data_IF_582896293612
#
_entry.id   IF_582896293612
#
_cell.length_a   1.000
_cell.length_b   1.000
_cell.length_c   1.000
_cell.angle_alpha   90.00
_cell.angle_beta   90.00
_cell.angle_gamma   90.00
#
_symmetry.space_group_name_H-M   'P 1'
#
loop_
_entity.id
_entity.type
_entity.pdbx_description
1 polymer ?
#
# COMPACT_ATOMS: atom_id res chain seq x y z
N UNK A 1 12.41 68.36 -12.84
CA UNK A 1 11.62 67.15 -12.89
C UNK A 1 11.83 65.63 -12.89
N UNK A 2 13.54 66.05 -13.26
CA UNK A 2 13.90 63.86 -13.35
C UNK A 2 14.04 63.44 -12.04
N UNK A 3 14.64 64.00 -11.07
CA UNK A 3 14.42 63.54 -9.44
C UNK A 3 13.06 63.46 -9.05
N UNK A 4 12.16 64.45 -9.62
CA UNK A 4 10.92 63.50 -8.75
C UNK A 4 10.15 62.16 -9.82
N UNK A 5 10.09 61.69 -11.01
CA UNK A 5 10.44 60.82 -11.69
C UNK A 5 10.93 59.61 -11.09
N UNK A 6 12.24 59.75 -10.54
CA UNK A 6 13.25 58.82 -9.80
C UNK A 6 12.22 58.09 -8.43
N UNK A 7 12.29 59.58 -7.94
CA UNK A 7 11.28 59.00 -6.46
C UNK A 7 9.83 58.55 -6.56
N UNK A 8 9.42 58.89 -7.68
CA UNK A 8 7.51 58.22 -7.94
C UNK A 8 8.30 56.95 -8.37
N UNK A 9 9.23 56.07 -8.83
CA UNK A 9 9.70 55.09 -9.65
C UNK A 9 9.81 54.11 -8.15
N UNK A 10 11.01 54.74 -7.57
CA UNK A 10 11.13 53.74 -6.57
C UNK A 10 9.76 53.93 -5.20
N UNK A 11 8.99 54.57 -4.96
CA UNK A 11 8.20 54.04 -4.25
C UNK A 11 7.14 53.16 -4.86
N UNK A 12 6.59 53.42 -6.22
CA UNK A 12 5.67 52.45 -6.98
C UNK A 12 6.73 50.63 -6.56
N UNK A 13 8.20 50.99 -6.99
CA UNK A 13 8.88 49.51 -6.66
C UNK A 13 8.79 49.28 -4.79
N UNK A 14 8.93 50.18 -4.00
CA UNK A 14 8.73 49.63 -2.60
C UNK A 14 7.69 49.47 -2.39
N UNK A 15 6.18 49.67 -3.17
CA UNK A 15 4.41 49.54 -2.64
C UNK A 15 4.75 48.32 -3.51
N UNK A 16 4.66 48.07 -4.80
CA UNK A 16 4.91 46.47 -5.21
C UNK A 16 5.71 45.50 -4.11
N UNK A 17 6.66 45.68 -4.15
CA UNK A 17 7.46 44.87 -3.09
C UNK A 17 6.96 44.45 -1.43
N UNK A 18 6.02 45.75 -0.79
CA UNK A 18 5.61 45.63 0.45
C UNK A 18 4.14 45.15 0.15
N UNK A 19 2.85 45.05 -0.99
CA UNK A 19 2.37 44.43 -1.66
C UNK A 19 2.34 42.67 -1.59
N UNK A 20 3.50 42.89 -2.50
CA UNK A 20 3.89 41.35 -2.52
C UNK A 20 4.40 40.95 -1.01
N UNK A 21 5.07 41.10 -0.40
CA UNK A 21 5.33 40.77 1.30
C UNK A 21 4.13 40.80 1.96
N UNK A 22 3.12 41.39 1.44
CA UNK A 22 2.01 41.42 2.58
C UNK A 22 0.74 40.00 2.06
N UNK A 23 0.98 39.71 0.64
CA UNK A 23 0.05 38.74 0.27
C UNK A 23 1.11 37.65 0.55
N UNK A 24 2.35 37.31 0.14
CA UNK A 24 3.21 36.81 0.61
C UNK A 24 2.49 36.04 2.22
N UNK A 25 3.26 36.58 2.95
CA UNK A 25 2.64 36.49 4.92
C UNK A 25 1.17 36.11 5.07
N UNK A 26 0.32 36.55 4.15
CA UNK A 26 -0.93 36.22 4.34
C UNK A 26 -1.54 34.57 3.67
N UNK A 27 -0.90 34.47 2.67
CA UNK A 27 -0.63 33.12 2.16
C UNK A 27 -0.07 31.84 2.90
N UNK A 28 1.35 32.37 3.43
CA UNK A 28 2.01 31.36 4.60
C UNK A 28 1.29 31.27 6.01
N UNK A 29 0.27 32.35 6.40
CA UNK A 29 -0.66 32.29 7.34
C UNK A 29 -2.00 31.50 6.88
N UNK A 30 -2.29 31.57 5.85
CA UNK A 30 -3.42 30.39 5.37
C UNK A 30 -2.68 28.96 5.09
N UNK A 31 -1.84 28.73 4.76
CA UNK A 31 -1.81 27.68 4.23
C UNK A 31 -0.31 26.70 5.77
N UNK A 32 -0.61 27.46 6.76
CA UNK A 32 -0.28 26.92 8.14
C UNK A 32 -1.66 26.08 8.43
N UNK A 33 -2.98 26.37 8.08
CA UNK A 33 -4.46 25.96 8.32
C UNK A 33 -4.76 25.18 7.51
N UNK A 34 -4.72 24.96 6.31
CA UNK A 34 -4.99 23.98 5.44
C UNK A 34 -4.30 22.95 4.90
N UNK A 35 -2.92 22.23 5.41
CA UNK A 35 -2.36 21.99 4.28
C UNK A 35 -2.62 20.36 4.39
N UNK A 36 -3.78 20.19 5.07
CA UNK A 36 -4.24 18.45 4.48
C UNK A 36 -5.15 18.95 3.23
N UNK A 37 -5.75 19.75 3.06
CA UNK A 37 -7.09 20.25 2.34
C UNK A 37 -5.99 20.84 0.62
N UNK A 38 -5.29 21.46 0.81
CA UNK A 38 -5.04 21.72 -0.43
C UNK A 38 -4.57 21.09 -1.61
N UNK A 39 -4.42 19.38 -1.23
CA UNK A 39 -4.31 18.58 -2.28
C UNK A 39 -5.86 18.47 -3.20
N UNK A 40 -6.47 18.99 -2.62
CA UNK A 40 -7.64 18.49 -3.36
C UNK A 40 -7.73 19.71 -4.74
N UNK A 41 -7.25 20.14 -5.10
CA UNK A 41 -7.32 21.41 -5.90
C UNK A 41 -6.59 20.77 -7.60
N UNK A 42 -6.04 19.54 -7.85
CA UNK A 42 -5.53 19.88 -9.02
C UNK A 42 -6.63 19.48 -10.26
N UNK A 43 -6.89 20.36 -10.75
CA UNK A 43 -8.09 20.32 -11.61
C UNK A 43 -8.20 18.83 -12.78
N UNK A 44 -9.19 18.28 -13.16
CA UNK A 44 -9.48 16.98 -13.81
C UNK A 44 -8.61 17.49 -14.90
N UNK A 45 -8.31 15.71 -15.45
CA UNK A 45 -6.64 15.09 -16.30
C UNK A 45 -6.75 16.31 -17.84
N UNK A 46 -8.04 16.70 -18.00
CA UNK A 46 -7.94 17.56 -19.25
C UNK A 46 -7.48 18.96 -19.17
N UNK A 47 -7.66 19.37 -17.79
CA UNK A 47 -7.48 21.53 -17.49
C UNK A 47 -5.78 20.92 -17.25
N UNK A 48 -5.47 20.08 -16.93
CA UNK A 48 -3.84 19.74 -16.12
C UNK A 48 -2.90 20.20 -17.56
N UNK A 49 -3.09 19.03 -18.86
CA UNK A 49 -2.12 18.87 -19.56
C UNK A 49 -2.23 20.65 -20.36
N UNK A 50 -3.34 21.38 -20.32
CA UNK A 50 -2.96 22.64 -20.99
C UNK A 50 -2.56 23.59 -19.99
N UNK A 51 -2.29 23.22 -18.77
CA UNK A 51 -1.69 24.07 -17.55
C UNK A 51 -0.70 24.39 -17.44
N UNK A 52 0.05 22.95 -17.55
CA UNK A 52 1.32 22.61 -17.28
C UNK A 52 2.32 23.28 -18.75
N UNK A 53 1.82 24.13 -19.37
CA UNK A 53 2.59 24.36 -20.66
C UNK A 53 3.53 23.58 -21.65
N UNK A 54 3.21 22.26 -21.31
CA UNK A 54 4.16 21.10 -21.73
C UNK A 54 5.58 21.00 -20.68
N UNK A 55 5.38 21.15 -19.53
CA UNK A 55 6.19 21.07 -18.59
C UNK A 55 5.76 19.42 -17.57
N UNK A 56 4.79 19.21 -18.51
CA UNK A 56 3.87 17.93 -17.78
C UNK A 56 5.05 16.91 -16.77
N UNK A 57 6.21 16.93 -16.81
CA UNK A 57 7.27 15.69 -16.54
C UNK A 57 8.12 16.46 -15.23
N UNK A 58 7.88 17.59 -14.93
CA UNK A 58 8.18 19.12 -14.21
C UNK A 58 7.12 19.33 -13.25
N UNK A 59 5.74 19.22 -13.35
CA UNK A 59 5.05 19.26 -12.66
C UNK A 59 4.95 17.66 -11.80
N UNK A 60 4.68 16.62 -12.59
CA UNK A 60 4.32 15.60 -12.28
C UNK A 60 5.34 14.72 -11.20
N UNK A 61 7.13 15.23 -11.15
CA UNK A 61 8.12 15.22 -10.27
C UNK A 61 7.78 16.14 -9.21
N UNK A 62 6.96 17.29 -8.79
CA UNK A 62 6.40 18.12 -8.04
C UNK A 62 5.73 17.69 -7.13
N UNK A 63 4.51 16.80 -7.96
CA UNK A 63 3.51 16.45 -7.13
C UNK A 63 3.94 14.90 -7.04
N UNK A 64 5.07 14.10 -7.33
CA UNK A 64 5.52 12.87 -6.85
C UNK A 64 5.98 13.60 -5.53
N UNK A 65 6.55 13.92 -5.11
CA UNK A 65 7.47 14.20 -4.07
C UNK A 65 6.47 15.26 -3.13
N UNK A 66 5.51 15.80 -3.22
CA UNK A 66 4.19 16.00 -2.76
C UNK A 66 3.49 14.12 -2.27
N UNK A 67 3.01 13.41 -3.13
CA UNK A 67 2.69 12.38 -3.07
C UNK A 67 3.45 12.07 -1.62
N UNK A 68 4.83 11.57 -1.87
CA UNK A 68 5.85 10.72 -1.00
C UNK A 68 5.59 11.64 0.57
N UNK A 69 5.09 13.39 0.69
CA UNK A 69 5.10 13.51 1.67
C UNK A 69 3.73 13.07 2.22
N UNK A 70 2.82 13.67 1.68
CA UNK A 70 1.55 12.76 2.06
C UNK A 70 1.36 11.41 2.46
N UNK A 71 1.83 10.66 2.07
CA UNK A 71 2.19 9.05 2.58
C UNK A 71 2.89 9.09 3.66
N UNK A 72 4.01 9.37 3.55
CA UNK A 72 4.91 9.71 4.54
C UNK A 72 4.14 10.37 6.01
N UNK A 73 3.33 11.37 5.91
CA UNK A 73 2.66 12.15 6.80
C UNK A 73 1.50 10.90 7.44
N UNK A 74 0.73 10.59 6.86
CA UNK A 74 -0.55 9.27 6.69
C UNK A 74 0.13 8.26 7.44
N UNK A 75 0.97 7.91 6.94
CA UNK A 75 1.71 6.69 7.46
C UNK A 75 2.32 6.70 9.08
N UNK A 76 2.28 7.80 9.13
CA UNK A 76 2.98 8.16 11.06
C UNK A 76 1.74 8.60 11.50
N UNK A 77 0.65 8.88 11.48
CA UNK A 77 -0.57 9.11 11.93
C UNK A 77 -1.86 8.38 11.69
N UNK A 78 -2.86 8.77 11.19
CA UNK A 78 -3.96 7.62 10.75
C UNK A 78 -4.09 6.48 9.88
N UNK A 79 -3.42 6.64 9.40
CA UNK A 79 -2.96 5.45 8.53
C UNK A 79 -4.06 5.61 7.32
N UNK A 80 -4.69 7.26 7.09
CA UNK A 80 -5.83 7.44 6.25
C UNK A 80 -5.26 8.01 4.35
N UNK A 81 -5.54 6.63 3.66
CA UNK A 81 -4.81 7.56 2.08
C UNK A 81 -5.94 7.51 1.18
N UNK A 82 -6.58 8.47 1.98
CA UNK A 82 -7.67 8.37 1.16
C UNK A 82 -7.60 9.05 -0.46
N UNK A 83 -6.79 9.65 -0.34
CA UNK A 83 -6.10 10.83 -1.71
C UNK A 83 -5.21 10.12 -2.57
N UNK A 84 -4.92 9.26 -2.13
CA UNK A 84 -3.61 8.29 -3.03
C UNK A 84 -4.01 7.94 -4.06
N UNK A 85 -4.86 7.14 -4.50
CA UNK A 85 -5.59 7.07 -5.80
C UNK A 85 -5.52 7.67 -6.77
N UNK A 86 -5.69 9.07 -6.69
CA UNK A 86 -6.35 10.34 -7.56
C UNK A 86 -5.06 11.16 -7.51
N UNK A 87 -3.82 10.68 -6.76
CA UNK A 87 -2.46 11.32 -6.73
C UNK A 87 -1.92 10.64 -7.80
N UNK A 88 -2.02 9.18 -7.56
CA UNK A 88 -1.23 8.45 -8.20
C UNK A 88 -1.55 8.43 -9.85
N UNK A 89 -3.40 8.53 -9.85
CA UNK A 89 -3.79 8.92 -11.54
C UNK A 89 -3.42 9.77 -12.28
N UNK A 90 -2.88 11.23 -11.64
CA UNK A 90 -2.75 12.17 -11.58
C UNK A 90 -1.46 12.60 -12.45
N UNK A 91 -0.48 11.94 -11.44
CA UNK A 91 1.55 11.87 -11.70
C UNK A 91 1.46 10.64 -12.88
N UNK A 92 0.88 9.98 -12.80
CA UNK A 92 1.24 8.64 -14.16
C UNK A 92 0.47 9.09 -15.18
N UNK A 93 -0.54 9.75 -15.18
CA UNK A 93 -0.98 10.63 -16.52
C UNK A 93 -0.34 11.92 -17.04
N UNK A 94 0.63 12.88 -16.01
CA UNK A 94 0.90 13.35 -16.17
C UNK A 94 2.56 13.46 -16.92
N UNK A 95 3.45 11.96 -16.25
CA UNK A 95 4.67 11.39 -16.73
C UNK A 95 4.74 10.24 -16.64
N UNK A 96 3.90 8.96 -17.62
CA UNK A 96 3.50 7.92 -17.56
C UNK A 96 4.78 7.23 -18.16
N UNK A 97 5.84 8.13 -18.47
CA UNK A 97 7.29 7.23 -19.19
C UNK A 97 8.14 7.53 -17.63
N UNK A 98 7.55 8.05 -16.74
CA UNK A 98 8.38 7.82 -15.25
C UNK A 98 8.13 6.40 -14.53
N UNK A 99 9.26 5.20 -15.03
CA UNK A 99 9.15 4.18 -14.30
C UNK A 99 8.69 4.07 -13.22
N UNK A 100 9.66 5.00 -12.27
CA UNK A 100 9.72 5.03 -11.28
C UNK A 100 8.33 5.25 -10.02
N UNK A 101 8.25 6.33 -10.42
CA UNK A 101 6.59 7.09 -9.82
C UNK A 101 5.42 5.86 -10.24
N UNK A 102 5.41 5.04 -11.13
CA UNK A 102 4.60 4.25 -11.39
C UNK A 102 4.57 3.32 -10.60
N UNK A 103 6.07 2.92 -11.05
CA UNK A 103 6.15 1.77 -9.29
C UNK A 103 6.24 1.81 -8.10
N UNK A 104 6.39 3.02 -8.02
CA UNK A 104 6.27 3.15 -6.23
C UNK A 104 5.10 3.66 -5.64
N UNK A 105 4.20 4.32 -7.26
CA UNK A 105 2.97 4.55 -6.53
C UNK A 105 2.17 3.67 -6.64
N UNK A 106 2.06 2.25 -7.21
CA UNK A 106 1.23 1.25 -6.84
C UNK A 106 2.26 0.19 -5.41
N UNK A 107 3.02 0.36 -5.24
CA UNK A 107 3.31 -0.17 -4.49
C UNK A 107 2.86 0.21 -3.10
N UNK A 108 2.58 1.64 -3.18
CA UNK A 108 1.82 2.64 -1.99
C UNK A 108 0.38 2.15 -2.01
N UNK A 109 0.10 2.30 -3.55
CA UNK A 109 -1.64 1.84 -3.55
C UNK A 109 -1.57 0.13 -2.90
N UNK A 110 -0.75 -0.73 -3.14
CA UNK A 110 -1.10 -1.92 -2.63
C UNK A 110 -0.26 -2.23 -1.35
N UNK A 111 0.35 -1.23 -1.08
CA UNK A 111 0.94 -1.40 1.07
C UNK A 111 0.49 -0.83 1.75
N UNK A 112 -0.43 0.10 1.18
CA UNK A 112 -0.81 1.07 2.04
C UNK A 112 -2.44 1.16 2.20
N UNK A 113 -2.68 1.19 0.86
CA UNK A 113 -4.38 1.24 0.62
C UNK A 113 -4.69 -0.20 0.77
N UNK A 114 -3.86 -0.97 -0.21
CA UNK A 114 -4.48 -2.48 -0.15
C UNK A 114 -5.35 -2.47 -1.53
N UNK A 115 -5.09 -1.52 -2.31
CA UNK A 115 -5.91 -1.76 -3.23
C UNK A 115 -5.38 -1.96 -4.68
N UNK A 116 -5.04 -3.53 -4.59
CA UNK A 116 -4.27 -4.52 -5.32
C UNK A 116 -4.80 -4.27 -6.27
N UNK A 117 -5.96 -3.91 -7.20
CA UNK A 117 -6.42 -3.37 -7.75
C UNK A 117 -5.59 -1.78 -8.70
N UNK A 118 -6.23 -1.27 -8.28
CA UNK A 118 -5.32 0.40 -8.58
C UNK A 118 -3.84 0.09 -8.73
N UNK A 119 -3.62 -0.57 -7.94
CA UNK A 119 -2.23 -1.16 -7.75
C UNK A 119 -1.48 -1.53 -9.39
N UNK A 120 -1.91 -2.63 -9.82
CA UNK A 120 -1.73 -3.57 -11.12
C UNK A 120 -2.36 -2.71 -11.98
N UNK A 121 -3.64 -2.21 -11.68
CA UNK A 121 -3.99 -1.20 -13.46
C UNK A 121 -2.97 -0.44 -13.77
N UNK A 122 -2.26 0.66 -12.33
CA UNK A 122 -1.82 1.55 -12.77
C UNK A 122 -0.06 0.98 -13.19
N UNK A 123 -0.17 -0.12 -13.15
CA UNK A 123 1.68 -0.44 -13.19
C UNK A 123 1.38 -1.56 -14.68
N UNK A 124 -0.14 -1.74 -14.99
CA UNK A 124 -0.22 -2.17 -16.89
C UNK A 124 -0.67 -1.12 -17.86
N UNK A 125 -0.67 0.08 -17.36
CA UNK A 125 -1.08 1.46 -17.94
C UNK A 125 0.56 1.69 -18.00
N UNK A 126 1.03 1.69 -17.14
CA UNK A 126 2.65 2.23 -16.86
C UNK A 126 3.53 1.64 -17.98
N UNK A 127 3.24 -0.09 -18.47
CA UNK A 127 3.88 -1.08 -19.36
C UNK A 127 3.52 -0.96 -20.42
N UNK A 128 2.20 0.09 -20.66
CA UNK A 128 1.88 0.44 -22.23
C UNK A 128 3.24 1.26 -22.77
N UNK A 129 3.48 2.62 -21.94
CA UNK A 129 4.42 3.64 -22.06
C UNK A 129 5.74 3.47 -21.78
N UNK A 130 6.21 1.90 -20.81
CA UNK A 130 7.08 1.31 -20.87
C UNK A 130 7.58 -0.06 -20.90
N UNK A 131 7.46 -0.36 -22.32
CA UNK A 131 7.50 -1.76 -22.31
C UNK A 131 8.96 -3.12 -22.04
N UNK A 132 10.24 -2.24 -21.92
CA UNK A 132 11.27 -2.46 -21.72
C UNK A 132 11.68 -2.53 -19.86
N UNK A 133 10.79 -1.73 -19.27
CA UNK A 133 11.18 -1.68 -18.09
C UNK A 133 10.56 -2.66 -17.33
N UNK A 134 11.81 -3.94 -16.65
CA UNK A 134 11.08 -5.23 -15.98
C UNK A 134 10.69 -4.76 -14.66
N UNK A 135 10.80 -3.67 -14.15
CA UNK A 135 10.02 -3.34 -12.49
C UNK A 135 8.60 -3.45 -13.00
N UNK A 136 7.99 -2.93 -13.75
CA UNK A 136 6.33 -3.12 -13.65
C UNK A 136 5.79 -4.43 -13.52
N UNK A 137 6.21 -5.53 -14.59
CA UNK A 137 5.78 -6.70 -14.65
C UNK A 137 5.64 -7.47 -13.30
N UNK A 138 7.35 -7.12 -12.92
CA UNK A 138 8.21 -7.29 -11.55
C UNK A 138 6.81 -7.32 -10.16
N UNK A 139 6.41 -6.22 -10.10
CA UNK A 139 5.86 -5.95 -8.97
C UNK A 139 4.37 -6.16 -9.30
N UNK A 140 3.75 -6.26 -10.56
CA UNK A 140 2.89 -6.90 -10.59
C UNK A 140 2.29 -8.31 -10.14
N UNK A 141 3.51 -8.96 -10.66
CA UNK A 141 3.49 -10.33 -10.03
C UNK A 141 3.62 -10.87 -8.88
N UNK A 142 4.58 -9.50 -7.99
CA UNK A 142 4.28 -10.14 -6.79
C UNK A 142 3.62 -9.85 -5.86
N UNK A 143 2.47 -8.54 -6.46
CA UNK A 143 1.14 -8.28 -5.76
C UNK A 143 0.22 -9.32 -6.45
N UNK A 144 0.37 -10.23 -6.78
CA UNK A 144 -0.16 -11.52 -6.77
C UNK A 144 0.39 -12.69 -5.82
N UNK A 145 1.39 -12.57 -5.80
CA UNK A 145 2.13 -13.84 -4.77
C UNK A 145 1.80 -13.27 -3.50
N UNK A 146 2.30 -12.31 -2.98
CA UNK A 146 2.11 -11.43 -1.68
C UNK A 146 0.59 -10.94 -1.07
N UNK A 147 0.21 -10.40 -1.99
CA UNK A 147 -1.47 -9.68 -1.78
C UNK A 147 -2.68 -10.63 -2.15
N UNK A 148 -2.16 -10.98 -3.26
CA UNK A 148 -3.51 -11.91 -3.80
C UNK A 148 -3.44 -13.52 -3.60
N UNK A 149 -2.75 -13.89 -3.10
CA UNK A 149 -2.20 -15.41 -2.75
C UNK A 149 -2.80 -16.42 -2.45
N UNK A 150 -3.91 -15.88 -1.77
CA UNK A 150 -5.68 -17.02 -1.57
C UNK A 150 -6.29 -17.24 -2.76
N UNK A 151 -5.80 -16.16 -4.41
CA UNK A 151 -6.85 -16.17 -5.40
C UNK A 151 -6.49 -17.70 -6.27
N UNK A 152 -7.12 -18.33 -6.65
CA UNK A 152 -6.81 -19.99 -7.46
C UNK A 152 -5.62 -19.47 -8.88
N UNK A 153 -5.94 -18.35 -8.94
CA UNK A 153 -5.26 -17.76 -10.36
C UNK A 153 -4.25 -17.58 -10.06
N UNK A 154 -3.72 -16.93 -8.89
CA UNK A 154 -2.64 -15.82 -8.74
C UNK A 154 -1.20 -16.59 -8.92
N UNK A 155 -0.77 -18.02 -8.75
CA UNK A 155 0.39 -18.66 -9.26
C UNK A 155 0.44 -18.32 -10.75
N UNK A 156 -0.16 -18.60 -11.43
CA UNK A 156 -0.20 -18.02 -13.02
C UNK A 156 -0.07 -17.26 -13.49
N UNK A 157 -1.12 -15.94 -12.66
CA UNK A 157 -0.83 -14.68 -12.87
C UNK A 157 0.78 -14.09 -12.50
N UNK A 158 1.34 -14.42 -11.88
CA UNK A 158 2.76 -14.57 -11.02
C UNK A 158 3.52 -15.34 -12.15
N UNK A 159 3.48 -16.14 -12.36
CA UNK A 159 4.65 -16.41 -13.19
C UNK A 159 4.72 -16.17 -14.92
N UNK A 160 2.94 -15.37 -15.28
CA UNK A 160 2.90 -14.50 -16.76
C UNK A 160 3.49 -13.35 -16.61
N UNK A 161 3.72 -12.69 -15.45
CA UNK A 161 4.03 -11.22 -14.83
C UNK A 161 5.88 -11.17 -14.69
N UNK A 162 6.56 -12.48 -14.09
CA UNK A 162 7.62 -12.74 -13.93
C UNK A 162 8.44 -13.03 -15.42
N UNK A 163 7.62 -13.57 -16.10
CA UNK A 163 8.26 -14.43 -17.77
C UNK A 163 8.05 -12.99 -18.22
N UNK A 164 7.48 -11.90 -17.95
CA UNK A 164 6.86 -10.67 -18.74
C UNK A 164 8.30 -9.87 -18.54
N UNK A 165 8.60 -9.61 -17.55
CA UNK A 165 9.81 -9.26 -16.62
C UNK A 165 11.40 -9.73 -16.85
N UNK A 166 11.81 -11.10 -16.89
CA UNK A 166 12.67 -11.18 -17.75
C UNK A 166 12.35 -11.49 -19.01
N UNK A 167 11.26 -11.36 -19.69
CA UNK A 167 11.71 -10.96 -21.34
C UNK A 167 12.10 -9.72 -21.62
N UNK A 168 12.27 -8.43 -20.61
CA UNK A 168 12.62 -7.40 -21.11
C UNK A 168 14.33 -7.50 -21.62
N UNK A 169 15.07 -8.36 -21.27
CA UNK A 169 16.18 -8.82 -21.26
C UNK A 169 17.06 -7.72 -20.53
N UNK A 170 16.66 -6.83 -19.40
CA UNK A 170 17.09 -5.90 -18.13
C UNK A 170 17.04 -6.33 -16.87
N UNK A 171 16.19 -7.29 -16.82
CA UNK A 171 15.85 -8.15 -15.36
C UNK A 171 17.04 -8.05 -15.03
N UNK A 172 17.11 -7.82 -13.26
CA UNK A 172 18.45 -8.19 -12.64
C UNK A 172 18.78 -9.61 -12.18
N UNK A 173 19.57 -10.25 -11.50
CA UNK A 173 19.44 -11.66 -11.80
C UNK A 173 18.21 -12.33 -10.42
N UNK A 174 18.08 -11.35 -9.66
CA UNK A 174 17.04 -11.91 -8.10
C UNK A 174 15.39 -11.96 -8.89
N UNK A 175 15.74 -11.10 -10.44
CA UNK A 175 14.28 -11.24 -11.12
C UNK A 175 14.33 -12.79 -11.34
N UNK A 176 15.23 -13.42 -12.28
CA UNK A 176 15.59 -14.97 -12.54
C UNK A 176 14.75 -15.55 -11.24
N UNK A 177 15.90 -15.34 -10.56
CA UNK A 177 15.80 -16.61 -9.35
C UNK A 177 14.76 -16.57 -8.94
N UNK A 178 13.42 -15.11 -8.52
CA UNK A 178 12.17 -15.58 -8.16
C UNK A 178 11.51 -16.42 -9.45
N UNK A 179 11.40 -15.93 -10.33
CA UNK A 179 10.94 -16.48 -11.72
C UNK A 179 11.44 -17.93 -11.55
N UNK A 180 12.36 -18.37 -11.44
CA UNK A 180 13.09 -19.75 -11.37
C UNK A 180 12.43 -20.91 -9.92
N UNK A 181 12.21 -20.01 -8.89
CA UNK A 181 11.64 -20.41 -7.68
C UNK A 181 10.33 -21.13 -7.61
N UNK A 182 9.66 -19.95 -8.71
CA UNK A 182 7.96 -19.86 -9.19
C UNK A 182 7.52 -21.08 -10.13
N UNK A 183 9.16 -21.49 -10.93
CA UNK A 183 8.76 -23.27 -11.61
C UNK A 183 8.79 -24.40 -10.39
N UNK A 184 9.68 -23.72 -9.29
CA UNK A 184 9.44 -25.17 -8.63
C UNK A 184 8.68 -25.17 -7.16
N UNK A 185 8.02 -26.13 -6.69
CA UNK A 185 6.84 -26.39 -5.50
C UNK A 185 7.67 -25.62 -4.24
N UNK A 186 6.43 -24.86 -3.80
CA UNK A 186 7.03 -23.16 -3.47
C UNK A 186 7.15 -22.96 -2.13
N UNK A 187 7.83 -21.91 -2.04
CA UNK A 187 8.08 -21.30 -0.71
C UNK A 187 8.02 -19.44 -0.69
N UNK A 188 7.13 -18.97 -1.18
CA UNK A 188 6.68 -17.67 -1.36
C UNK A 188 6.77 -16.28 -0.10
N UNK A 189 7.69 -16.94 1.23
CA UNK A 189 7.84 -16.16 2.11
C UNK A 189 9.41 -15.94 2.13
N UNK A 190 9.69 -16.73 1.07
CA UNK A 190 11.39 -16.33 1.14
C UNK A 190 11.45 -15.33 0.13
N UNK A 191 10.55 -15.43 -1.26
CA UNK A 191 10.59 -14.37 -2.26
C UNK A 191 9.94 -12.86 -1.75
N UNK A 192 8.83 -12.84 -0.55
CA UNK A 192 8.63 -11.72 -0.23
C UNK A 192 9.43 -11.37 0.98
N UNK A 193 10.74 -11.72 1.67
CA UNK A 193 11.68 -11.89 2.09
C UNK A 193 12.86 -10.71 1.56
N UNK A 194 13.07 -11.24 0.44
CA UNK A 194 14.62 -11.34 -0.33
C UNK A 194 14.09 -10.06 -1.13
N UNK A 195 13.09 -9.65 -1.34
CA UNK A 195 12.04 -8.23 -2.32
C UNK A 195 12.00 -6.88 -1.15
N UNK A 196 11.87 -7.09 -0.02
CA UNK A 196 11.69 -6.50 1.25
C UNK A 196 12.78 -5.73 1.60
N UNK A 197 13.81 -6.86 1.31
CA UNK A 197 15.25 -6.98 1.63
C UNK A 197 16.26 -5.79 1.05
N UNK A 198 15.76 -6.16 -0.21
CA UNK A 198 16.39 -5.72 -1.36
C UNK A 198 15.82 -3.84 -1.18
N UNK A 199 14.81 -3.86 -0.86
CA UNK A 199 13.75 -2.51 -0.76
C UNK A 199 14.39 -1.67 0.70
N UNK A 200 14.86 -2.58 1.42
CA UNK A 200 15.81 -2.23 2.94
C UNK A 200 17.11 -1.40 2.23
N UNK A 201 18.09 -2.17 1.47
CA UNK A 201 18.81 -1.44 0.99
C UNK A 201 19.21 -0.41 -0.02
N UNK A 202 18.45 -0.27 -0.89
CA UNK A 202 18.28 -0.17 -1.96
C UNK A 202 16.92 1.85 -2.06
N UNK A 203 16.11 1.59 -0.88
CA UNK A 203 14.95 2.28 -1.06
C UNK A 203 15.79 3.66 -0.23
N UNK A 204 14.91 4.87 -0.59
CA UNK A 204 14.86 6.10 0.30
C UNK A 204 14.83 5.94 1.62
N UNK A 205 14.52 7.12 2.90
CA UNK A 205 14.10 6.91 3.93
C UNK A 205 12.94 6.30 4.34
N UNK A 206 11.97 6.54 3.48
CA UNK A 206 10.53 6.18 4.04
C UNK A 206 10.51 5.04 3.39
N UNK A 207 10.98 4.51 2.22
CA UNK A 207 10.75 3.19 1.34
C UNK A 207 11.64 1.69 2.63
N UNK A 208 12.70 2.52 2.72
CA UNK A 208 13.41 1.71 3.88
C UNK A 208 12.65 1.65 5.47
N UNK A 209 11.66 2.53 5.55
CA UNK A 209 11.17 2.31 6.95
C UNK A 209 10.04 1.22 6.68
N UNK A 210 9.45 1.44 5.39
CA UNK A 210 8.43 0.79 4.81
C UNK A 210 8.93 -0.94 4.86
N UNK A 211 10.13 -1.08 4.34
CA UNK A 211 10.74 -2.30 4.28
C UNK A 211 10.84 -2.80 5.63
N UNK A 212 11.03 -2.25 6.54
CA UNK A 212 11.40 -2.20 8.01
C UNK A 212 10.36 -3.16 8.80
N UNK A 213 9.32 -2.25 8.49
CA UNK A 213 7.85 -2.81 8.93
C UNK A 213 7.68 -4.23 8.35
N UNK A 214 7.59 -4.63 7.29
CA UNK A 214 7.30 -5.43 6.38
C UNK A 214 8.16 -6.68 7.14
N UNK A 215 9.43 -6.79 6.98
CA UNK A 215 10.42 -7.84 7.02
C UNK A 215 10.24 -8.06 8.58
N UNK A 216 9.86 -7.14 9.97
CA UNK A 216 9.09 -7.64 11.15
C UNK A 216 7.68 -8.74 10.90
N UNK A 217 6.66 -8.15 10.07
CA UNK A 217 5.71 -8.78 9.83
C UNK A 217 6.17 -9.74 9.38
N UNK A 218 6.72 -10.30 8.25
CA UNK A 218 7.50 -11.53 8.17
C UNK A 218 7.98 -12.55 9.13
N UNK A 219 8.54 -11.78 9.69
CA UNK A 219 9.43 -12.70 10.90
C UNK A 219 8.06 -13.33 11.92
N UNK A 220 7.16 -12.14 12.35
CA UNK A 220 5.90 -12.91 12.92
C UNK A 220 5.28 -13.76 12.49
N UNK A 221 5.23 -13.92 11.32
CA UNK A 221 5.06 -15.16 10.08
C UNK A 221 5.36 -16.41 10.39
N UNK A 222 6.77 -16.10 10.50
CA UNK A 222 7.80 -17.66 10.77
C UNK A 222 8.13 -17.79 12.17
N UNK A 223 7.38 -16.31 12.90
CA UNK A 223 7.14 -17.49 14.28
C UNK A 223 6.09 -18.09 14.65
N UNK A 224 4.82 -17.86 13.74
CA UNK A 224 3.87 -19.02 14.07
C UNK A 224 4.04 -20.06 13.54
N UNK A 225 4.74 -20.21 12.55
CA UNK A 225 4.83 -21.57 11.60
C UNK A 225 5.90 -22.42 12.48
N UNK A 226 6.96 -21.76 13.48
CA UNK A 226 7.33 -22.58 14.47
C UNK A 226 7.01 -22.80 15.70
N UNK A 227 6.20 -21.80 15.97
CA UNK A 227 5.02 -22.27 17.42
C UNK A 227 3.84 -23.23 17.27
N UNK A 228 3.39 -23.02 15.28
CA UNK A 228 2.50 -24.68 15.15
C UNK A 228 3.36 -25.90 15.47
N UNK A 229 4.68 -25.60 15.03
CA UNK A 229 5.68 -26.83 15.19
C UNK A 229 5.80 -27.33 16.47
N UNK A 230 5.71 -26.54 17.43
CA UNK A 230 5.48 -26.22 18.86
C UNK A 230 4.34 -27.06 19.23
N UNK A 231 3.17 -26.69 19.10
CA UNK A 231 2.13 -27.09 19.13
C UNK A 231 1.85 -28.82 18.94
N UNK A 232 2.42 -29.00 17.48
CA UNK A 232 2.42 -30.29 17.29
C UNK A 232 3.28 -31.30 18.27
N UNK A 233 4.81 -30.62 18.63
CA UNK A 233 4.74 -31.54 19.60
C UNK A 233 4.59 -31.48 20.81
N UNK A 234 3.97 -30.32 21.48
CA UNK A 234 3.38 -30.47 22.40
C UNK A 234 2.44 -31.67 22.36
N UNK A 235 1.59 -31.64 21.68
CA UNK A 235 0.36 -32.75 21.56
C UNK A 235 1.00 -33.98 21.29
N UNK A 236 2.13 -34.01 20.96
CA UNK A 236 2.78 -35.61 20.52
C UNK A 236 3.14 -35.86 22.20
N UNK A 237 4.04 -35.05 23.14
CA UNK A 237 4.00 -35.47 24.23
C UNK A 237 3.38 -35.66 25.38
N UNK A 238 2.12 -34.84 25.20
CA UNK A 238 1.08 -34.81 26.68
C UNK A 238 0.09 -35.54 26.15
N UNK A 239 -0.37 -35.65 24.66
CA UNK A 239 -1.75 -36.06 24.34
C UNK A 239 -2.80 -35.01 24.56
N UNK A 240 -2.44 -33.66 24.64
CA UNK A 240 -3.18 -32.63 24.36
C UNK A 240 -2.82 -31.50 23.91
N UNK A 241 -3.77 -30.77 23.61
CA UNK A 241 -3.38 -29.60 22.51
C UNK A 241 -3.44 -28.30 23.58
N UNK A 242 -1.88 -27.61 23.42
CA UNK A 242 -1.82 -26.29 24.59
C UNK A 242 -3.02 -25.53 24.32
N UNK A 243 -3.49 -23.98 24.51
CA UNK A 243 -4.71 -23.98 25.05
C UNK A 243 -4.26 -22.55 25.06
N UNK A 244 -2.75 -22.14 25.46
CA UNK A 244 -2.45 -20.75 25.09
C UNK A 244 -0.92 -20.96 25.13
N UNK A 245 0.43 -19.72 24.53
CA UNK A 245 1.29 -19.96 24.18
C UNK A 245 2.23 -20.19 25.65
N UNK A 246 1.72 -19.98 26.91
CA UNK A 246 2.70 -20.06 28.26
C UNK A 246 2.63 -21.43 28.46
N UNK A 247 1.09 -22.42 27.87
CA UNK A 247 1.37 -23.83 27.86
C UNK A 247 2.74 -24.43 27.22
N UNK A 248 3.20 -24.04 26.00
CA UNK A 248 4.44 -24.34 25.59
C UNK A 248 5.73 -24.39 26.84
N UNK A 249 5.45 -23.12 27.34
CA UNK A 249 6.68 -22.94 28.30
C UNK A 249 6.78 -23.90 29.11
N UNK A 250 5.60 -23.79 30.18
CA UNK A 250 5.22 -24.80 31.49
C UNK A 250 5.22 -26.37 30.91
N UNK A 251 4.99 -26.36 29.44
CA UNK A 251 5.18 -28.20 28.94
C UNK A 251 6.67 -28.23 28.62
N UNK A 252 7.99 -27.75 28.90
CA UNK A 252 8.83 -27.49 28.53
C UNK A 252 9.08 -27.94 27.05
N UNK A 253 8.54 -27.33 26.17
CA UNK A 253 8.84 -26.82 24.64
C UNK A 253 9.56 -26.10 24.06
N UNK A 254 9.38 -24.81 24.71
CA UNK A 254 9.95 -23.18 24.75
C UNK A 254 10.74 -23.18 25.59
N UNK A 255 11.63 -22.64 25.72
CA UNK A 255 12.50 -21.83 27.15
C UNK A 255 11.59 -20.02 27.66
N UNK A 256 10.85 -19.76 26.13
CA UNK A 256 10.51 -18.32 26.46
C UNK A 256 8.75 -18.74 25.68
N UNK A 257 7.75 -17.61 26.22
CA UNK A 257 6.91 -17.24 25.02
C UNK A 257 7.90 -15.86 24.08
N UNK A 258 7.74 -16.27 22.93
CA UNK A 258 8.40 -15.27 21.77
C UNK A 258 7.52 -13.81 21.85
N UNK A 259 8.37 -13.21 21.70
CA UNK A 259 7.88 -11.69 21.78
C UNK A 259 7.53 -10.95 20.28
N UNK A 260 6.70 -10.08 20.16
CA UNK A 260 6.45 -9.18 18.96
C UNK A 260 6.83 -7.90 18.89
N UNK A 261 8.02 -7.84 17.89
CA UNK A 261 8.30 -6.13 18.46
C UNK A 261 7.73 -5.03 17.67
N UNK A 262 6.81 -5.21 17.39
CA UNK A 262 4.99 -4.36 16.93
C UNK A 262 4.40 -4.15 18.29
N UNK A 263 4.58 -4.77 19.16
CA UNK A 263 3.85 -4.64 20.22
C UNK A 263 2.31 -5.69 20.69
N UNK A 264 2.37 -6.41 19.38
CA UNK A 264 1.14 -7.44 19.60
C UNK A 264 1.99 -8.71 20.57
N UNK A 265 0.96 -9.58 20.21
CA UNK A 265 0.85 -10.89 21.46
C UNK A 265 1.03 -12.20 20.47
N UNK A 266 1.03 -13.17 20.72
CA UNK A 266 1.24 -14.57 20.40
C UNK A 266 0.01 -15.12 20.70
N UNK A 267 -0.88 -16.22 20.17
CA UNK A 267 -2.21 -16.51 20.59
C UNK A 267 -2.47 -17.92 20.19
N UNK A 268 -2.72 -19.14 20.47
CA UNK A 268 -3.67 -20.38 19.54
C UNK A 268 -5.18 -20.21 19.69
N UNK A 269 -5.10 -20.02 17.47
CA UNK A 269 -6.59 -19.64 17.70
C UNK A 269 -7.45 -20.98 18.10
N UNK A 270 -9.24 -21.14 17.45
CA UNK A 270 -9.82 -21.93 17.91
C UNK A 270 -9.76 -23.24 16.75
N UNK A 271 -8.78 -22.34 15.77
CA UNK A 271 -7.82 -24.00 14.73
C UNK A 271 -7.06 -24.69 15.35
N UNK A 272 -6.46 -24.28 16.61
CA UNK A 272 -5.49 -24.61 17.34
C UNK A 272 -3.75 -24.59 16.64
N UNK A 273 -3.91 -23.07 15.57
CA UNK A 273 -3.04 -22.55 14.92
C UNK A 273 -2.15 -21.44 15.75
N UNK A 274 -0.65 -21.40 16.00
CA UNK A 274 -0.58 -20.09 16.33
C UNK A 274 -0.99 -19.03 15.24
N UNK A 275 -0.66 -17.87 16.37
CA UNK A 275 -1.42 -16.18 15.47
C UNK A 275 -1.03 -15.55 15.99
N UNK A 276 -0.74 -14.46 15.52
CA UNK A 276 0.34 -12.83 16.33
C UNK A 276 -0.86 -12.02 15.56
N UNK A 277 -1.69 -11.02 16.89
CA UNK A 277 -2.33 -9.69 16.80
C UNK A 277 -1.95 -8.82 15.97
N UNK A 278 -0.60 -8.64 15.84
CA UNK A 278 0.18 -7.56 14.69
C UNK A 278 0.00 -8.11 13.35
N UNK A 279 0.21 -9.29 12.80
CA UNK A 279 -0.52 -9.58 11.73
C UNK A 279 -1.89 -9.78 11.09
N UNK A 280 -2.50 -10.09 12.10
CA UNK A 280 -4.14 -10.48 11.58
C UNK A 280 -4.24 -9.34 11.97
N UNK A 281 -4.38 -8.12 12.88
CA UNK A 281 -4.56 -6.72 12.54
C UNK A 281 -4.46 -5.84 11.38
N UNK A 282 -3.78 -6.12 11.07
CA UNK A 282 -2.72 -5.46 9.89
C UNK A 282 -3.66 -6.35 8.48
N UNK A 283 -4.09 -7.28 8.87
CA UNK A 283 -5.28 -8.02 7.43
C UNK A 283 -6.36 -7.55 7.81
N UNK A 284 -7.20 -7.44 9.18
CA UNK A 284 -8.48 -6.71 9.15
C UNK A 284 -8.49 -5.37 8.63
N UNK A 285 -7.53 -4.64 9.20
CA UNK A 285 -7.75 -3.27 8.80
C UNK A 285 -7.48 -3.03 6.95
N UNK A 286 -6.99 -4.29 6.63
CA UNK A 286 -6.25 -4.19 5.12
C UNK A 286 -7.77 -4.64 4.03
N UNK A 287 -8.94 -5.75 5.30
CA UNK A 287 -9.78 -6.56 4.32
C UNK A 287 -11.16 -5.16 4.42
N UNK A 288 -10.56 -4.75 5.25
CA UNK A 288 -12.23 -4.05 5.83
C UNK A 288 -12.03 -2.87 4.68
N UNK A 289 -10.81 -2.25 4.68
CA UNK A 289 -10.42 -0.99 3.75
C UNK A 289 -10.97 -1.65 2.36
N UNK A 290 -10.76 -2.69 2.21
CA UNK A 290 -10.88 -3.01 0.58
C UNK A 290 -12.62 -3.34 0.92
N UNK A 291 -13.57 -4.36 1.43
CA UNK A 291 -14.89 -4.08 1.31
C UNK A 291 -15.56 -2.72 1.84
N UNK A 292 -14.61 -1.55 2.48
CA UNK A 292 -15.75 -0.41 2.60
C UNK A 292 -15.26 0.09 1.05
N UNK A 293 -14.40 0.10 0.61
CA UNK A 293 -14.25 0.72 -0.84
C UNK A 293 -15.12 0.15 -2.03
N UNK A 294 -15.43 -1.11 -1.83
CA UNK A 294 -16.34 -1.81 -2.75
C UNK A 294 -18.00 -1.69 -2.06
N UNK A 295 -17.74 -1.57 -1.15
CA UNK A 295 -19.32 -0.98 -0.49
C UNK A 295 -19.74 0.80 -1.16
N UNK A 296 -18.95 1.44 -1.36
CA UNK A 296 -18.45 2.78 -1.28
C UNK A 296 -18.82 2.82 -3.38
N UNK A 297 -18.04 2.39 -3.71
CA UNK A 297 -18.12 1.50 -5.13
C UNK A 297 -19.62 1.29 -5.80
N UNK A 298 -20.09 0.48 -4.74
CA UNK A 298 -20.99 0.01 -5.15
C UNK A 298 -22.43 0.93 -4.88
N UNK A 299 -22.61 2.10 -3.60
CA UNK A 299 -23.26 3.16 -3.17
C UNK A 299 -23.02 4.00 -4.47
N UNK A 300 -22.38 4.38 -5.16
CA UNK A 300 -22.08 4.96 -6.02
C UNK A 300 -23.12 4.77 -8.02
N UNK A 301 -22.24 3.58 -8.04
CA UNK A 301 -23.28 2.91 -9.16
C UNK A 301 -24.47 2.56 -9.03
N UNK A 302 -25.08 2.33 -7.51
CA UNK A 302 -26.63 1.75 -7.47
C UNK A 302 -27.41 3.27 -6.90
N UNK A 303 -27.05 3.97 -6.31
CA UNK A 303 -27.37 5.04 -5.66
C UNK A 303 -28.09 4.41 -4.33
N UNK A 304 -27.30 3.76 -3.79
CA UNK A 304 -27.99 2.94 -2.43
C UNK A 304 -26.88 1.77 -1.85
N UNK A 305 -26.79 1.88 0.15
CA UNK A 305 -25.57 0.51 0.31
C UNK A 305 -26.27 -0.55 -0.22
N UNK A 306 -25.39 -1.53 -0.05
CA UNK A 306 -25.88 -3.09 -0.26
C UNK A 306 -26.75 -3.65 0.67
N UNK A 307 -27.69 -4.40 0.69
CA UNK A 307 -28.83 -5.07 1.78
C UNK A 307 -27.60 -5.62 2.62
N UNK A 308 -27.09 -6.33 1.97
CA UNK A 308 -25.83 -7.63 2.45
C UNK A 308 -24.59 -7.10 1.69
N UNK A 309 -23.29 -7.85 2.65
CA UNK A 309 -22.05 -8.09 1.69
C UNK A 309 -22.22 -9.11 0.57
N UNK A 310 -22.93 -9.95 0.67
CA UNK A 310 -22.84 -10.65 -0.17
C UNK A 310 -23.20 -10.17 -1.83
N UNK A 311 -24.07 -9.19 -1.67
CA UNK A 311 -25.10 -8.26 -2.90
C UNK A 311 -23.38 -7.65 -3.83
N UNK A 312 -22.49 -7.59 -2.88
CA UNK A 312 -21.18 -7.10 -3.70
C UNK A 312 -20.85 -8.45 -4.58
N UNK A 313 -20.98 -9.39 -4.30
CA UNK A 313 -20.40 -10.49 -5.04
C UNK A 313 -21.80 -10.41 -6.28
N UNK A 314 -22.46 -10.61 -6.20
CA UNK A 314 -23.90 -10.53 -6.98
C UNK A 314 -23.67 -9.67 -8.16
N UNK A 315 -23.81 -8.43 -7.49
CA UNK A 315 -23.34 -7.08 -8.53
C UNK A 315 -21.74 -7.32 -9.38
N UNK A 316 -20.95 -8.40 -9.18
CA UNK A 316 -19.46 -8.57 -9.56
C UNK A 316 -18.80 -7.73 -9.34
N UNK A 317 -18.85 -6.73 -7.85
CA UNK A 317 -17.72 -5.50 -7.51
C UNK A 317 -16.74 -6.26 -6.88
N UNK A 318 -17.09 -7.61 -6.44
CA UNK A 318 -16.31 -8.13 -5.56
C UNK A 318 -16.24 -9.85 -6.50
N UNK A 319 -15.20 -10.49 -6.49
CA UNK A 319 -15.36 -12.31 -6.73
C UNK A 319 -15.45 -13.04 -5.29
N UNK A 320 -15.34 -12.20 -4.69
CA UNK A 320 -15.81 -13.44 -2.96
C UNK A 320 -15.69 -12.30 -2.13
N UNK A 321 -16.54 -12.44 -0.80
CA UNK A 321 -16.29 -11.88 0.36
C UNK A 321 -15.39 -12.17 1.09
N UNK A 322 -14.05 -11.94 1.37
CA UNK A 322 -13.24 -12.40 2.50
C UNK A 322 -13.45 -12.81 3.91
N UNK A 323 -13.02 -13.93 4.21
CA UNK A 323 -13.31 -14.55 5.32
C UNK A 323 -12.69 -13.20 6.02
N UNK A 324 -13.20 -13.42 7.72
CA UNK A 324 -12.50 -12.17 8.78
C UNK A 324 -11.25 -13.30 8.95
N UNK A 325 -10.11 -12.45 9.37
CA UNK A 325 -9.07 -13.20 9.77
C UNK A 325 -8.72 -13.86 10.89
N UNK A 326 -9.15 -12.96 11.80
CA UNK A 326 -9.86 -14.22 12.71
C UNK A 326 -10.60 -15.37 12.95
N UNK A 327 -10.07 -16.52 13.33
CA UNK A 327 -10.71 -17.56 13.10
C UNK A 327 -12.09 -17.44 14.20
N UNK A 328 -13.23 -18.32 13.78
CA UNK A 328 -14.63 -17.67 13.87
C UNK A 328 -15.42 -16.97 14.34
N UNK A 329 -14.94 -15.25 14.17
CA UNK A 329 -15.47 -14.25 13.68
C UNK A 329 -16.18 -13.96 12.40
N UNK A 330 -17.17 -12.97 12.29
CA UNK A 330 -17.46 -12.67 10.64
C UNK A 330 -17.60 -11.06 10.93
N UNK A 331 -17.88 -10.68 9.73
CA UNK A 331 -17.59 -9.15 9.25
C UNK A 331 -19.04 -8.56 10.02
N UNK A 332 -19.30 -7.20 10.84
CA UNK A 332 -20.58 -6.96 10.68
C UNK A 332 -20.81 -5.46 9.99
N UNK A 333 -21.50 -5.79 9.79
CA UNK A 333 -21.82 -4.85 8.23
C UNK A 333 -23.30 -3.99 8.60
N UNK A 334 -23.94 -2.75 8.63
CA UNK A 334 -24.47 -2.19 8.85
C UNK A 334 -24.87 -1.19 7.47
N UNK A 335 -26.47 -1.99 6.85
CA UNK A 335 -27.06 -1.55 5.85
C UNK A 335 -27.34 -0.19 5.71
N UNK A 336 -27.53 0.57 6.56
CA UNK A 336 -28.11 2.07 7.03
C UNK A 336 -26.55 3.15 6.64
N UNK A 337 -25.92 2.77 7.09
CA UNK A 337 -24.40 3.88 7.06
C UNK A 337 -23.72 2.95 6.44
N UNK A 338 -23.57 2.05 5.40
CA UNK A 338 -22.50 1.27 4.63
C UNK A 338 -21.56 0.85 5.44
N UNK A 339 -21.12 1.36 6.84
CA UNK A 339 -20.04 1.04 7.61
C UNK A 339 -19.88 -0.86 7.69
N UNK A 340 -18.41 -1.14 8.17
CA UNK A 340 -17.77 -2.25 7.91
C UNK A 340 -16.93 -3.03 8.95
N UNK A 341 -17.30 -3.63 10.11
CA UNK A 341 -16.43 -3.76 11.17
C UNK A 341 -15.48 -5.24 11.04
#
# INVERSE_FOLDING_TARGET
MRAWRILMGLLAVALGLGAAAGIQQRLDAMQTRNRGEELLYLPNEKVLNHLCAGMDSIVASFLWLKCVQYTAEHFHSDQDFTWLNHMADIITHLDPYNVQACRYLAIFLVSLKADDEAGIELLKRGMIHNPFAYELPYEIAMTYLINRREQPDSPVQAAKYLGMAVETGNAPPFVLEVAQVMQGEYNLLDVERSMWTHVMESGDSFMRELAERKLVELDLRVVCSQLDSAIALYRQRHGQTPKTIEDLVVGGILSQAPRDPLGGKFFIDISGRAQNTSVLDERVKRLRKNLQTAIESYRERFQRYPAALDELVEKYIMDAIPPHPYAGRSWLYNPTTGAVE
#
